data_IF_993441798393
#
_entry.id   IF_993441798393
#
_cell.length_a   1.000
_cell.length_b   1.000
_cell.length_c   1.000
_cell.angle_alpha   90.00
_cell.angle_beta   90.00
_cell.angle_gamma   90.00
#
_symmetry.space_group_name_H-M   'P 1'
#
loop_
_entity.id
_entity.type
_entity.pdbx_description
1 polymer ?
#
# COMPACT_ATOMS: atom_id res chain seq x y z
N UNK A 1 80.74 -18.89 21.52
CA UNK A 1 79.93 -17.90 20.93
C UNK A 1 79.02 -18.65 20.23
N UNK A 2 77.74 -18.80 21.46
CA UNK A 2 76.24 -18.97 20.35
C UNK A 2 75.26 -17.98 20.07
N UNK A 3 74.78 -18.06 18.70
CA UNK A 3 74.85 -17.02 18.32
C UNK A 3 73.20 -17.49 18.41
N UNK A 4 72.30 -16.98 18.54
CA UNK A 4 70.89 -17.40 18.70
C UNK A 4 70.11 -16.70 17.71
N UNK A 5 69.38 -17.22 17.00
CA UNK A 5 68.65 -16.59 15.68
C UNK A 5 67.02 -16.78 15.68
N UNK A 6 66.51 -15.54 16.09
CA UNK A 6 64.77 -15.49 16.54
C UNK A 6 64.14 -15.68 15.32
N UNK A 7 63.49 -16.61 15.26
CA UNK A 7 62.39 -16.37 14.09
C UNK A 7 61.06 -16.37 14.74
N UNK A 8 60.81 -14.52 13.69
CA UNK A 8 59.50 -14.58 14.17
C UNK A 8 58.90 -14.82 13.02
N UNK A 9 57.16 -15.43 13.74
CA UNK A 9 56.90 -16.08 13.18
C UNK A 9 55.44 -14.97 12.76
N UNK A 10 55.13 -14.22 11.99
CA UNK A 10 54.01 -13.00 11.83
C UNK A 10 52.51 -13.98 11.54
N UNK A 11 52.03 -13.89 12.29
CA UNK A 11 50.62 -14.31 11.98
C UNK A 11 49.05 -13.29 11.08
N UNK A 12 49.35 -13.61 10.40
CA UNK A 12 48.22 -12.92 9.23
C UNK A 12 46.97 -13.30 9.37
N UNK A 13 46.14 -12.39 10.45
CA UNK A 13 44.59 -12.67 10.43
C UNK A 13 43.94 -12.22 9.54
N UNK A 14 43.77 -13.29 8.57
CA UNK A 14 42.89 -12.90 7.34
C UNK A 14 41.49 -12.00 7.90
N UNK A 15 41.19 -11.17 8.16
CA UNK A 15 39.21 -10.95 8.35
C UNK A 15 38.59 -10.97 7.14
N UNK A 16 37.78 -11.78 7.23
CA UNK A 16 36.94 -12.62 5.95
C UNK A 16 35.52 -11.58 6.28
N UNK A 17 35.61 -10.41 5.74
CA UNK A 17 34.69 -9.59 5.93
C UNK A 17 33.08 -10.61 4.91
N UNK A 18 32.69 -11.36 5.33
CA UNK A 18 31.72 -11.59 5.42
C UNK A 18 30.25 -10.86 4.87
N UNK A 19 30.24 -10.52 4.03
CA UNK A 19 29.38 -10.00 3.20
C UNK A 19 28.01 -10.43 3.16
N UNK A 20 27.62 -9.82 4.15
CA UNK A 20 25.68 -10.40 4.20
C UNK A 20 24.95 -9.48 3.22
N UNK A 21 24.61 -11.03 2.07
CA UNK A 21 23.67 -10.50 1.15
C UNK A 21 22.24 -10.73 2.02
N UNK A 22 21.88 -8.86 2.30
CA UNK A 22 20.42 -8.83 2.26
C UNK A 22 19.49 -9.70 1.02
N UNK A 23 19.39 -11.29 1.09
CA UNK A 23 18.42 -11.22 0.56
C UNK A 23 16.97 -10.35 0.12
N UNK A 24 16.74 -9.55 -0.58
CA UNK A 24 15.83 -8.95 -1.53
C UNK A 24 14.18 -10.16 -0.86
N UNK A 25 13.80 -9.84 0.21
CA UNK A 25 12.11 -11.13 0.46
C UNK A 25 11.23 -10.12 -0.27
N UNK A 26 10.97 -11.44 -1.37
CA UNK A 26 10.22 -11.28 -2.15
C UNK A 26 8.89 -10.39 -1.90
N UNK A 27 8.39 -9.12 -2.87
CA UNK A 27 7.18 -8.68 -2.69
C UNK A 27 5.95 -9.73 -2.06
N UNK A 28 4.95 -9.50 -1.11
CA UNK A 28 3.92 -10.04 -0.72
C UNK A 28 2.99 -9.77 -1.69
N UNK A 29 2.24 -10.54 -2.42
CA UNK A 29 0.93 -10.87 -3.00
C UNK A 29 -0.20 -11.16 -2.48
N UNK A 30 -1.42 -10.54 -2.61
CA UNK A 30 -2.57 -10.44 -2.33
C UNK A 30 -3.67 -10.75 -3.31
N UNK A 31 -4.67 -11.34 -2.35
CA UNK A 31 -6.01 -11.51 -3.54
C UNK A 31 -7.32 -10.62 -2.73
N UNK A 32 -7.61 -9.81 -3.36
CA UNK A 32 -8.61 -9.10 -2.59
C UNK A 32 -9.86 -9.40 -3.91
N UNK A 33 -10.72 -10.33 -2.79
CA UNK A 33 -12.01 -10.41 -3.79
C UNK A 33 -12.66 -9.63 -3.30
N UNK A 34 -13.71 -9.33 -4.25
CA UNK A 34 -14.43 -8.35 -4.07
C UNK A 34 -16.43 -8.83 -5.47
N UNK A 35 -17.42 -8.39 -5.33
CA UNK A 35 -18.68 -9.11 -5.57
C UNK A 35 -18.83 -8.55 -6.61
N UNK A 36 -17.30 -8.38 -7.48
CA UNK A 36 -17.41 -8.13 -9.08
C UNK A 36 -16.47 -8.76 -9.91
N UNK A 37 -15.48 -9.60 -8.92
CA UNK A 37 -14.54 -10.67 -9.25
C UNK A 37 -12.52 -10.05 -8.23
N UNK A 38 -12.09 -10.82 -8.74
CA UNK A 38 -10.43 -10.77 -7.90
C UNK A 38 -9.56 -9.90 -8.16
N UNK A 39 -8.60 -9.41 -7.41
CA UNK A 39 -7.92 -8.28 -7.79
C UNK A 39 -6.59 -8.60 -7.35
N UNK A 40 -5.54 -8.83 -7.78
CA UNK A 40 -4.73 -9.57 -7.20
C UNK A 40 -3.07 -8.09 -7.22
N UNK A 41 -2.81 -8.17 -6.34
CA UNK A 41 -2.10 -6.88 -5.64
C UNK A 41 -0.66 -7.22 -5.14
N UNK A 42 0.76 -6.81 -5.94
CA UNK A 42 1.77 -6.70 -5.28
C UNK A 42 1.88 -5.51 -4.37
N UNK A 43 2.48 -6.47 -3.41
CA UNK A 43 3.22 -5.02 -2.23
C UNK A 43 4.55 -4.96 -1.71
N UNK A 44 4.53 -3.13 -1.93
CA UNK A 44 5.90 -3.18 -2.15
C UNK A 44 6.63 -3.41 -0.84
N UNK A 45 7.02 -4.23 0.06
CA UNK A 45 7.25 -4.49 1.32
C UNK A 45 8.99 -3.60 1.45
N UNK A 46 9.87 -3.24 0.65
CA UNK A 46 10.80 -2.73 0.70
C UNK A 46 10.74 -0.65 0.85
N UNK A 47 10.15 -0.50 -0.38
CA UNK A 47 9.53 1.02 -0.31
C UNK A 47 8.91 1.47 0.43
N UNK A 48 7.53 0.76 1.06
CA UNK A 48 6.25 1.09 1.99
C UNK A 48 6.43 -0.28 3.20
N UNK A 49 7.74 -0.28 4.05
CA UNK A 49 7.23 -1.40 5.00
C UNK A 49 5.96 -0.91 6.06
N UNK A 50 5.73 0.34 6.68
CA UNK A 50 4.98 0.89 7.82
C UNK A 50 3.80 0.84 6.67
N UNK A 51 3.39 1.14 5.28
CA UNK A 51 2.12 1.10 4.70
C UNK A 51 1.84 -0.66 4.70
N UNK A 52 2.57 -1.12 3.73
CA UNK A 52 2.41 -2.79 3.73
C UNK A 52 2.24 -3.14 5.13
N UNK A 53 3.03 -3.28 5.76
CA UNK A 53 2.33 -4.07 7.52
C UNK A 53 1.27 -3.24 8.34
N UNK A 54 0.53 -2.38 7.91
CA UNK A 54 -0.40 -2.09 8.24
C UNK A 54 -1.84 -2.51 7.53
N UNK A 55 -1.54 -2.82 6.05
CA UNK A 55 -2.14 -3.18 5.37
C UNK A 55 -2.56 -4.71 5.52
N UNK A 56 -1.36 -5.67 5.90
CA UNK A 56 -1.11 -6.54 5.93
C UNK A 56 -1.95 -7.07 7.26
N UNK A 57 -1.97 -6.41 8.09
CA UNK A 57 -2.31 -6.14 9.79
C UNK A 57 -4.07 -6.30 9.66
N UNK A 58 -4.73 -5.37 9.04
CA UNK A 58 -5.93 -5.38 8.86
C UNK A 58 -6.59 -6.25 7.80
N UNK A 59 -5.73 -6.62 6.56
CA UNK A 59 -6.06 -7.57 5.97
C UNK A 59 -6.29 -9.03 6.68
N UNK A 60 -4.74 -9.59 8.00
CA UNK A 60 -5.26 -10.68 8.57
C UNK A 60 -6.04 -10.80 9.68
N UNK A 61 -6.70 -9.88 9.87
CA UNK A 61 -7.64 -8.97 10.90
C UNK A 61 -9.34 -9.70 10.43
N UNK A 62 -9.19 -9.88 9.04
CA UNK A 62 -10.36 -9.85 8.54
C UNK A 62 -11.19 -8.32 8.66
N UNK A 63 -10.37 -7.37 8.32
CA UNK A 63 -11.33 -5.83 8.53
C UNK A 63 -12.02 -5.84 7.12
N UNK A 64 -11.09 -5.66 6.30
CA UNK A 64 -11.57 -5.41 4.99
C UNK A 64 -12.86 -5.92 4.42
N UNK A 65 -13.12 -7.68 5.31
CA UNK A 65 -14.15 -8.24 4.81
C UNK A 65 -15.74 -7.75 5.12
N UNK A 66 -16.44 -7.43 3.94
CA UNK A 66 -17.83 -6.21 4.16
C UNK A 66 -17.76 -5.20 4.17
N UNK A 67 -16.63 -4.10 3.99
CA UNK A 67 -16.36 -2.87 3.67
C UNK A 67 -16.43 -2.81 2.21
N UNK A 68 -16.60 -1.68 1.71
CA UNK A 68 -17.21 -1.16 0.31
C UNK A 68 -16.23 -0.21 -0.48
N UNK A 69 -16.29 0.17 -1.93
CA UNK A 69 -15.62 0.50 -2.29
C UNK A 69 -16.73 2.01 -2.37
N UNK A 70 -16.44 2.68 -1.30
CA UNK A 70 -17.86 3.92 -0.64
C UNK A 70 -17.38 5.23 -1.65
N UNK A 71 -16.16 5.29 -2.32
CA UNK A 71 -16.05 6.62 -3.04
C UNK A 71 -14.82 6.39 -4.52
N UNK A 72 -15.89 6.68 -5.53
CA UNK A 72 -15.57 6.16 -6.94
C UNK A 72 -15.70 7.51 -7.78
N UNK A 73 -14.34 7.96 -7.73
CA UNK A 73 -14.19 8.94 -9.26
C UNK A 73 -14.29 8.67 -10.67
N UNK A 74 -14.50 8.60 -11.64
CA UNK A 74 -13.84 8.31 -12.58
C UNK A 74 -13.27 8.97 -13.06
N UNK A 75 -11.65 8.06 -13.97
CA UNK A 75 -10.76 8.65 -14.70
C UNK A 75 -9.59 9.19 -13.46
N UNK A 76 -10.24 8.89 -12.40
CA UNK A 76 -9.09 9.37 -11.08
C UNK A 76 -8.73 7.88 -9.98
N UNK A 77 -9.37 7.48 -9.18
CA UNK A 77 -9.66 6.43 -7.81
C UNK A 77 -10.86 5.94 -7.71
N UNK A 78 -10.77 4.73 -7.30
CA UNK A 78 -11.71 3.62 -6.58
C UNK A 78 -11.45 3.90 -5.23
N UNK A 79 -11.84 3.98 -4.05
CA UNK A 79 -11.45 4.11 -2.53
C UNK A 79 -12.27 3.29 -1.96
N UNK A 80 -11.70 2.37 -0.73
CA UNK A 80 -12.61 1.41 -0.32
C UNK A 80 -11.60 1.22 0.99
N UNK A 81 -12.14 0.19 1.82
CA UNK A 81 -11.52 -0.29 2.82
C UNK A 81 -11.72 0.10 4.17
N UNK A 82 -12.93 0.93 4.56
CA UNK A 82 -12.90 1.64 5.98
C UNK A 82 -14.34 1.63 5.98
N UNK A 83 -15.52 1.68 5.29
CA UNK A 83 -17.16 1.63 5.66
C UNK A 83 -17.75 0.56 5.17
N UNK A 84 -18.50 -0.01 5.77
CA UNK A 84 -19.46 -0.68 5.37
C UNK A 84 -20.30 -0.63 4.24
N UNK A 85 -21.50 -1.18 3.62
CA UNK A 85 -22.44 -0.91 3.00
C UNK A 85 -23.64 0.00 3.26
N UNK A 86 -23.62 0.14 4.68
CA UNK A 86 -24.33 1.60 5.01
C UNK A 86 -23.79 2.90 5.04
N UNK A 87 -22.47 2.89 4.82
CA UNK A 87 -21.55 3.67 5.21
C UNK A 87 -20.86 4.28 6.02
N UNK A 88 -21.06 3.22 6.98
CA UNK A 88 -20.97 3.46 8.56
C UNK A 88 -19.74 3.18 8.69
N UNK A 89 -18.48 3.89 9.17
CA UNK A 89 -17.09 3.63 9.45
C UNK A 89 -16.77 2.34 10.71
N UNK A 90 -15.69 1.37 10.02
CA UNK A 90 -15.44 0.62 10.71
C UNK A 90 -14.53 1.33 11.78
N UNK A 91 -14.05 0.54 12.96
CA UNK A 91 -13.17 0.80 13.84
C UNK A 91 -11.77 1.06 13.10
N UNK A 92 -10.65 1.90 13.63
CA UNK A 92 -9.24 1.65 13.10
C UNK A 92 -8.82 1.40 14.44
N UNK A 93 -7.49 1.18 13.59
CA UNK A 93 -5.98 1.35 14.98
C UNK A 93 -5.29 2.58 15.10
N UNK A 94 -4.63 3.07 15.46
CA UNK A 94 -3.78 4.25 15.40
C UNK A 94 -3.41 4.34 13.78
N UNK A 95 -3.55 6.04 13.91
CA UNK A 95 -2.45 6.21 12.28
C UNK A 95 -1.49 6.14 12.49
N UNK A 96 -0.84 5.64 10.75
CA UNK A 96 0.82 5.31 10.59
C UNK A 96 1.03 6.89 9.69
N UNK A 97 2.65 6.94 10.52
CA UNK A 97 3.29 7.76 9.07
C UNK A 97 3.17 7.81 7.75
N UNK A 98 3.56 8.38 7.27
CA UNK A 98 2.56 8.93 5.57
C UNK A 98 4.41 8.33 4.75
N UNK A 99 4.46 7.56 3.93
CA UNK A 99 5.74 7.46 3.15
C UNK A 99 5.56 7.33 1.98
N UNK A 100 5.07 8.76 1.13
CA UNK A 100 4.96 9.13 0.15
C UNK A 100 5.98 9.69 -0.34
N UNK A 101 7.33 10.01 0.51
CA UNK A 101 8.46 10.17 0.24
C UNK A 101 9.77 9.31 -0.23
N UNK A 102 9.07 8.08 -0.75
CA UNK A 102 9.64 6.69 -1.00
C UNK A 102 9.76 6.83 -2.63
N UNK A 103 9.24 7.45 -3.82
CA UNK A 103 9.77 7.91 -4.62
C UNK A 103 8.78 7.09 -5.40
N UNK A 104 7.95 6.31 -5.36
CA UNK A 104 6.92 5.83 -6.20
C UNK A 104 5.47 6.31 -6.39
N UNK A 105 5.76 6.68 -7.63
CA UNK A 105 4.23 7.48 -8.10
C UNK A 105 2.83 6.73 -8.19
N UNK A 106 1.88 7.68 -8.15
CA UNK A 106 0.38 7.47 -8.01
C UNK A 106 0.06 6.80 -10.09
N UNK A 107 1.04 5.82 -10.46
CA UNK A 107 0.48 5.59 -11.67
C UNK A 107 -0.79 4.49 -11.45
N UNK A 108 -1.30 4.94 -13.46
CA UNK A 108 -2.71 3.40 -13.14
C UNK A 108 -2.39 2.33 -12.47
N UNK A 109 -3.31 1.56 -12.09
CA UNK A 109 -3.02 0.78 -11.21
C UNK A 109 -2.17 0.54 -9.82
N UNK A 110 -1.76 1.47 -9.39
CA UNK A 110 -1.01 1.49 -8.17
C UNK A 110 -2.04 1.66 -6.91
N UNK A 111 -1.61 1.33 -5.58
CA UNK A 111 -2.36 1.05 -4.64
C UNK A 111 -1.70 2.30 -3.64
N UNK A 112 -2.88 3.22 -3.36
CA UNK A 112 -1.75 4.32 -1.95
C UNK A 112 -3.16 4.57 -1.17
N UNK A 113 -2.40 4.51 -0.04
CA UNK A 113 -3.07 5.21 1.63
C UNK A 113 -4.01 6.56 1.66
N UNK A 114 -5.18 6.33 1.76
CA UNK A 114 -5.61 7.42 1.68
C UNK A 114 -5.75 8.27 3.15
N UNK A 115 -6.01 9.46 3.15
CA UNK A 115 -5.39 10.29 4.50
C UNK A 115 -6.56 11.10 4.38
N UNK A 116 -6.56 12.02 5.54
CA UNK A 116 -7.23 13.38 5.73
C UNK A 116 -6.52 14.66 5.33
N UNK A 117 -6.21 15.71 5.63
CA UNK A 117 -5.76 16.59 5.82
C UNK A 117 -4.29 16.86 6.31
N UNK A 118 -4.69 15.67 7.80
CA UNK A 118 -2.95 15.62 8.27
C UNK A 118 -1.79 14.29 7.72
N UNK A 119 -1.38 14.77 7.53
CA UNK A 119 -0.07 13.52 6.69
C UNK A 119 0.10 12.51 7.16
N UNK A 120 0.16 12.42 8.36
CA UNK A 120 0.34 11.35 9.63
C UNK A 120 -0.99 10.64 9.82
N UNK A 121 -2.37 10.48 8.79
CA UNK A 121 -3.29 10.22 9.11
C UNK A 121 -4.06 8.98 8.33
N UNK A 122 -3.44 8.04 7.71
CA UNK A 122 -3.82 6.96 7.30
C UNK A 122 -3.88 6.21 8.26
N UNK A 123 -4.80 5.27 8.07
CA UNK A 123 -5.16 3.86 8.86
C UNK A 123 -5.82 3.08 8.10
N UNK A 124 -6.79 2.38 7.70
CA UNK A 124 -7.09 1.32 6.90
C UNK A 124 -7.52 1.81 5.63
N UNK A 125 -7.98 2.79 5.20
CA UNK A 125 -8.27 3.29 3.83
C UNK A 125 -7.28 3.29 3.09
N UNK A 126 -7.90 2.74 1.78
CA UNK A 126 -6.77 3.12 0.71
C UNK A 126 -7.72 3.28 -1.02
N UNK A 127 -6.85 3.68 -1.68
CA UNK A 127 -7.10 4.00 -2.77
C UNK A 127 -6.38 3.18 -4.57
N UNK A 128 -7.36 2.95 -5.30
CA UNK A 128 -6.56 2.16 -6.45
C UNK A 128 -6.13 3.44 -7.42
N UNK A 129 -5.21 3.94 -8.12
CA UNK A 129 -5.42 4.65 -9.36
C UNK A 129 -5.92 4.23 -10.53
N UNK A 130 -6.89 4.74 -10.86
CA UNK A 130 -7.56 4.05 -12.42
C UNK A 130 -6.70 5.10 -13.52
N UNK A 131 -6.23 5.99 -13.75
CA UNK A 131 -5.19 6.23 -14.13
C UNK A 131 -4.06 7.07 -13.81
N UNK A 132 -3.13 7.46 -14.59
CA UNK A 132 -1.74 8.08 -13.93
C UNK A 132 -1.94 9.81 -13.32
N UNK A 133 -1.82 9.48 -11.81
CA UNK A 133 -2.25 10.86 -11.15
C UNK A 133 -0.93 11.30 -10.20
N UNK A 134 -0.26 11.54 -11.33
CA UNK A 134 1.19 11.83 -10.50
C UNK A 134 1.36 12.57 -10.50
N UNK A 135 0.50 13.56 -11.07
CA UNK A 135 0.96 15.37 -11.16
C UNK A 135 -0.04 15.31 -9.80
N UNK A 136 -1.14 15.42 -9.38
CA UNK A 136 -1.70 15.53 -8.73
C UNK A 136 -1.93 14.75 -7.01
N UNK A 137 -1.28 13.41 -6.38
CA UNK A 137 -0.91 12.61 -5.35
C UNK A 137 0.67 12.19 -5.40
N UNK A 138 1.89 12.60 -6.29
CA UNK A 138 3.15 12.37 -5.98
C UNK A 138 3.13 13.63 -4.69
N UNK A 139 4.45 12.97 -4.06
CA UNK A 139 5.07 13.86 -3.41
C UNK A 139 5.85 15.14 -3.81
N UNK A 140 5.78 16.36 -3.91
CA UNK A 140 6.22 17.57 -4.42
C UNK A 140 6.66 18.48 -3.20
N UNK A 141 6.34 18.21 -2.01
CA UNK A 141 6.69 18.86 -0.78
C UNK A 141 6.83 18.55 0.64
N UNK A 142 6.74 19.53 1.53
CA UNK A 142 6.75 18.95 2.80
C UNK A 142 5.40 19.30 3.97
N UNK A 143 4.52 20.45 3.23
CA UNK A 143 3.52 20.82 3.72
C UNK A 143 1.82 19.67 3.19
N UNK A 144 0.88 19.85 4.50
CA UNK A 144 -0.09 18.78 4.23
C UNK A 144 -0.69 18.62 3.07
N UNK A 145 -0.19 19.61 1.78
CA UNK A 145 -1.36 19.61 0.54
C UNK A 145 -0.36 19.17 -0.14
N UNK A 146 1.13 19.47 -0.21
CA UNK A 146 1.93 18.46 -1.14
C UNK A 146 2.97 17.53 -0.97
N UNK A 147 2.53 16.73 0.58
CA UNK A 147 3.27 15.57 0.78
C UNK A 147 2.94 14.80 -0.10
N UNK A 148 1.65 14.41 -0.55
CA UNK A 148 1.28 13.41 -1.58
C UNK A 148 0.72 11.91 -0.85
N UNK A 149 0.91 11.13 -1.62
CA UNK A 149 0.04 9.86 -0.68
C UNK A 149 0.64 8.76 -1.03
N UNK A 150 0.98 7.75 -0.28
CA UNK A 150 1.71 6.88 -0.48
C UNK A 150 1.53 5.64 -1.33
N UNK A 151 2.17 5.25 -2.14
CA UNK A 151 2.21 4.34 -2.94
C UNK A 151 2.97 3.17 -2.52
N UNK A 152 1.84 1.55 -1.97
CA UNK A 152 2.42 0.46 -1.23
C UNK A 152 2.10 -0.44 -1.93
N UNK A 153 1.86 -0.23 -3.08
CA UNK A 153 1.59 -1.44 -4.21
C UNK A 153 0.63 -1.34 -5.57
N UNK A 154 0.82 -2.59 -6.39
CA UNK A 154 0.16 -2.47 -7.65
C UNK A 154 -0.64 -3.54 -8.02
N UNK A 155 -1.80 -3.60 -8.84
CA UNK A 155 -2.25 -4.54 -9.39
C UNK A 155 -1.62 -5.39 -10.19
N UNK A 156 -1.61 -5.87 -10.01
CA UNK A 156 -0.88 -7.59 -11.20
C UNK A 156 -1.54 -8.28 -12.15
N UNK A 157 -3.12 -8.37 -11.29
CA UNK A 157 -4.00 -9.20 -12.37
C UNK A 157 -5.59 -8.71 -11.69
N UNK A 158 -6.35 -8.42 -12.36
CA UNK A 158 -7.97 -7.74 -12.35
C UNK A 158 -8.15 -6.45 -12.55
N UNK A 159 -7.30 -5.55 -13.43
CA UNK A 159 -7.42 -4.23 -13.34
C UNK A 159 -8.92 -4.13 -14.20
N UNK A 160 -9.22 -4.85 -15.53
CA UNK A 160 -10.59 -5.07 -15.81
C UNK A 160 -11.65 -5.06 -14.71
N UNK A 161 -11.41 -5.69 -13.55
CA UNK A 161 -12.55 -5.36 -11.97
C UNK A 161 -12.24 -4.24 -11.63
N UNK A 162 -11.27 -3.44 -11.40
CA UNK A 162 -11.06 -2.19 -10.98
C UNK A 162 -12.10 -1.21 -12.06
N UNK A 163 -11.47 -1.54 -13.30
CA UNK A 163 -12.03 -0.45 -14.39
C UNK A 163 -13.79 -0.60 -14.32
N UNK A 164 -14.35 -1.89 -14.15
CA UNK A 164 -15.38 -2.01 -13.90
C UNK A 164 -16.23 -1.17 -12.74
N UNK A 165 -15.64 -1.27 -11.51
CA UNK A 165 -16.00 -0.88 -10.01
C UNK A 165 -15.84 0.82 -10.72
N UNK A 166 -14.69 1.71 -11.77
CA UNK A 166 -14.72 2.64 -11.87
C UNK A 166 -15.86 3.26 -13.07
N UNK A 167 -16.13 2.50 -13.70
CA UNK A 167 -17.04 2.44 -14.75
C UNK A 167 -18.83 2.92 -14.00
N UNK A 168 -18.76 2.17 -13.16
CA UNK A 168 -20.30 1.71 -12.32
C UNK A 168 -21.07 3.10 -12.33
N UNK A 169 -22.60 2.97 -12.33
CA UNK A 169 -23.08 4.21 -11.68
C UNK A 169 -22.82 4.90 -10.45
N UNK A 170 -22.90 6.36 -10.22
CA UNK A 170 -22.54 6.92 -8.43
C UNK A 170 -23.61 8.01 -9.12
N UNK A 171 -23.66 8.12 -7.09
CA UNK A 171 -24.78 8.95 -6.54
C UNK A 171 -24.06 9.52 -5.18
N UNK A 172 -24.72 10.47 -4.97
CA UNK A 172 -24.24 11.40 -3.55
C UNK A 172 -25.50 10.45 -2.62
N UNK A 173 -24.63 10.03 -1.27
CA UNK A 173 -25.94 9.49 0.00
C UNK A 173 -25.37 10.48 0.70
N UNK A 174 -26.27 11.29 1.75
CA UNK A 174 -26.01 12.25 2.90
C UNK A 174 -25.05 13.36 2.34
N UNK A 175 -23.99 12.89 3.38
CA UNK A 175 -22.77 13.43 3.24
C UNK A 175 -21.80 13.11 2.13
N UNK A 176 -21.94 12.02 1.50
CA UNK A 176 -20.69 11.27 1.42
C UNK A 176 -21.32 11.32 -0.41
N UNK A 177 -19.91 11.77 -1.36
CA UNK A 177 -20.19 11.72 -2.95
C UNK A 177 -19.47 10.74 -3.72
N UNK A 178 -19.84 10.78 -4.95
CA UNK A 178 -19.36 9.60 -6.05
C UNK A 178 -19.64 8.40 -5.01
N UNK A 179 -20.54 8.12 -4.74
CA UNK A 179 -20.79 6.68 -4.19
C UNK A 179 -21.20 5.83 -5.10
N UNK A 180 -21.05 4.85 -5.06
CA UNK A 180 -21.49 3.52 -6.28
C UNK A 180 -22.77 3.33 -5.74
N UNK A 181 -23.74 3.22 -7.06
CA UNK A 181 -25.03 2.71 -7.00
C UNK A 181 -25.57 1.41 -6.30
N UNK A 182 -24.96 0.32 -7.20
CA UNK A 182 -24.70 -0.91 -6.24
C UNK A 182 -23.43 -0.65 -5.41
N UNK A 183 -23.43 -1.26 -3.96
CA UNK A 183 -22.38 -1.43 -3.00
C UNK A 183 -21.75 -2.46 -4.03
N UNK A 184 -20.29 -2.63 -4.26
CA UNK A 184 -19.14 -3.21 -4.62
C UNK A 184 -18.77 -3.07 -3.44
N UNK A 185 -18.51 -4.77 -2.60
CA UNK A 185 -18.26 -5.10 -1.24
C UNK A 185 -16.31 -6.14 -1.81
N UNK A 186 -15.55 -5.48 -0.84
CA UNK A 186 -14.76 -6.22 -0.58
C UNK A 186 -15.51 -8.05 -0.06
N UNK A 187 -14.69 -8.69 -0.24
CA UNK A 187 -15.55 -10.14 0.48
C UNK A 187 -14.48 -10.09 1.36
N UNK A 188 -12.88 -10.57 0.98
CA UNK A 188 -11.76 -10.75 1.71
C UNK A 188 -10.57 -10.14 1.24
N UNK A 189 -9.58 -10.47 1.73
CA UNK A 189 -8.24 -9.95 1.46
C UNK A 189 -7.63 -11.07 2.33
N UNK A 190 -6.67 -12.16 1.67
CA UNK A 190 -5.52 -12.81 1.76
C UNK A 190 -4.46 -12.62 0.94
N UNK A 191 -3.35 -13.17 2.04
CA UNK A 191 -2.22 -13.13 1.26
C UNK A 191 -1.78 -14.37 0.66
N UNK A 192 -1.53 -14.80 -0.63
CA UNK A 192 -1.16 -16.00 -1.18
C UNK A 192 -0.19 -16.72 -1.41
#
# INVERSE_FOLDING_TARGET
>A
MLCRVLVLIGACIVMILGASKSSAQDNPVVVMETSLGDITIELFQDQAPISVENFLEYANDGHYAGTVFHRVIQQFMIQGGGMTSDLSPKATRSPIKNEATNGISNERGTLAMARTNVVDSATSQFFINTVNNARSLDNTGTDARSYGYAVFGKVIEGMEVVDKIAAGPIQNQGPHQNVPVEPVTIESVSVK
#
